data_IF_642452118623
#
_entry.id   IF_642452118623
#
_cell.length_a   1.000
_cell.length_b   1.000
_cell.length_c   1.000
_cell.angle_alpha   90.00
_cell.angle_beta   90.00
_cell.angle_gamma   90.00
#
_symmetry.space_group_name_H-M   'P 1'
#
loop_
_entity.id
_entity.type
_entity.pdbx_description
1 polymer ?
#
# COMPACT_ATOMS: atom_id res chain seq x y z
N UNK A 1 25.86 -21.30 14.51
CA UNK A 1 26.74 -20.14 13.61
C UNK A 1 26.34 -18.78 14.14
N UNK A 2 27.74 -18.06 13.87
CA UNK A 2 27.16 -16.13 14.20
C UNK A 2 26.36 -15.58 13.41
N UNK A 3 25.52 -14.35 13.52
CA UNK A 3 24.55 -13.99 13.11
C UNK A 3 23.99 -12.43 13.04
N UNK A 4 24.38 -11.76 12.23
CA UNK A 4 24.19 -10.37 12.27
C UNK A 4 22.67 -10.12 12.23
N UNK A 5 21.87 -9.87 13.44
CA UNK A 5 20.40 -9.12 13.11
C UNK A 5 20.56 -8.19 12.08
N UNK A 6 21.53 -7.00 11.46
CA UNK A 6 21.40 -6.10 11.16
C UNK A 6 20.99 -5.91 9.54
N UNK A 7 21.91 -7.30 9.05
CA UNK A 7 22.27 -7.48 7.90
C UNK A 7 21.71 -9.29 7.29
N UNK A 8 21.07 -9.55 8.11
CA UNK A 8 20.19 -11.10 8.03
C UNK A 8 21.72 -12.15 7.55
N UNK A 9 22.79 -12.02 7.97
CA UNK A 9 23.40 -13.15 7.68
C UNK A 9 24.23 -13.78 8.27
N UNK A 10 24.80 -15.19 8.16
CA UNK A 10 24.88 -16.01 8.95
C UNK A 10 26.98 -16.13 8.72
N UNK A 11 27.79 -16.59 9.85
CA UNK A 11 29.30 -16.31 9.50
C UNK A 11 29.62 -17.42 10.46
N UNK A 12 30.57 -17.78 9.47
CA UNK A 12 31.51 -19.09 9.86
C UNK A 12 31.79 -18.57 11.25
N UNK A 13 32.19 -19.94 12.01
CA UNK A 13 32.24 -19.65 13.97
C UNK A 13 33.70 -19.72 13.65
N UNK A 14 33.79 -18.37 15.05
CA UNK A 14 34.89 -17.76 15.40
C UNK A 14 35.27 -16.13 14.76
N UNK A 15 33.77 -16.10 14.01
CA UNK A 15 33.92 -13.99 13.56
C UNK A 15 32.99 -13.53 14.68
N UNK A 16 33.37 -12.26 15.25
CA UNK A 16 32.39 -11.81 16.49
C UNK A 16 31.98 -10.41 16.23
N UNK A 17 32.01 -10.33 14.91
CA UNK A 17 31.89 -8.99 14.31
C UNK A 17 31.53 -8.64 12.89
N UNK A 18 30.43 -8.36 12.43
CA UNK A 18 30.09 -8.50 10.70
C UNK A 18 30.87 -7.31 9.92
N UNK A 19 31.47 -8.38 8.62
CA UNK A 19 32.45 -7.77 7.65
C UNK A 19 31.59 -6.41 7.29
N UNK A 20 30.31 -6.36 6.95
CA UNK A 20 29.78 -5.67 6.42
C UNK A 20 29.17 -4.02 7.45
N UNK A 21 28.44 -4.75 8.21
CA UNK A 21 27.68 -3.55 8.97
C UNK A 21 28.81 -3.22 10.33
N UNK A 22 29.56 -3.77 10.55
CA UNK A 22 31.17 -3.47 11.77
C UNK A 22 29.78 -3.65 12.80
N UNK A 23 28.66 -4.41 13.10
CA UNK A 23 28.25 -4.62 14.23
C UNK A 23 28.61 -6.21 14.78
N UNK A 24 28.38 -6.52 16.31
CA UNK A 24 28.58 -7.74 16.94
C UNK A 24 27.62 -8.63 16.64
N UNK A 25 28.21 -9.55 16.32
CA UNK A 25 27.21 -11.06 16.15
C UNK A 25 26.71 -11.74 17.34
N UNK A 26 25.41 -12.28 17.16
CA UNK A 26 24.87 -12.83 18.34
C UNK A 26 25.46 -14.37 17.98
N UNK A 27 25.21 -15.20 19.18
CA UNK A 27 25.05 -16.95 18.60
C UNK A 27 24.54 -17.58 17.96
N UNK A 28 23.17 -17.17 17.16
CA UNK A 28 22.60 -17.76 16.08
C UNK A 28 21.64 -16.92 15.86
N UNK A 29 20.75 -17.59 14.84
CA UNK A 29 19.40 -16.60 14.16
C UNK A 29 18.29 -16.60 15.06
N UNK A 30 17.74 -17.72 15.91
CA UNK A 30 17.10 -17.75 16.80
C UNK A 30 17.04 -17.28 17.97
N UNK A 31 18.12 -16.96 18.51
CA UNK A 31 18.58 -15.67 19.61
C UNK A 31 18.17 -14.57 19.01
N UNK A 32 18.72 -14.28 17.75
CA UNK A 32 18.41 -12.61 17.36
C UNK A 32 16.81 -12.76 17.53
N UNK A 33 16.00 -13.64 16.85
CA UNK A 33 14.72 -13.69 16.60
C UNK A 33 13.60 -13.42 17.91
N UNK A 34 14.03 -14.24 19.15
CA UNK A 34 13.37 -14.49 20.80
C UNK A 34 13.88 -13.37 21.41
N UNK A 35 14.89 -12.11 20.89
CA UNK A 35 15.10 -10.84 21.25
C UNK A 35 14.40 -9.64 20.60
N UNK A 36 13.91 -10.04 19.43
CA UNK A 36 12.85 -8.88 18.80
C UNK A 36 11.85 -9.50 18.61
N UNK A 37 11.55 -10.73 19.03
CA UNK A 37 10.22 -10.51 19.40
C UNK A 37 9.78 -10.29 20.83
N UNK A 38 10.70 -10.35 21.94
CA UNK A 38 10.41 -10.17 22.99
C UNK A 38 10.24 -8.63 23.14
N UNK A 39 11.41 -7.73 22.13
CA UNK A 39 11.30 -5.98 22.17
C UNK A 39 9.72 -5.81 21.18
N UNK A 40 9.25 -6.59 20.58
CA UNK A 40 8.17 -6.15 19.45
C UNK A 40 7.05 -6.43 20.53
N UNK A 41 6.67 -7.28 21.31
CA UNK A 41 5.42 -7.76 22.43
C UNK A 41 5.86 -6.98 23.70
N UNK A 42 7.07 -6.45 23.85
CA UNK A 42 6.59 -5.15 25.05
C UNK A 42 5.88 -3.95 24.06
N UNK A 43 6.85 -3.55 22.96
CA UNK A 43 6.52 -2.28 22.22
C UNK A 43 4.92 -2.07 22.45
N UNK A 44 4.46 -3.24 21.93
CA UNK A 44 2.92 -3.58 21.61
C UNK A 44 1.96 -3.82 22.69
N UNK A 45 3.04 -4.06 23.89
CA UNK A 45 1.83 -3.55 25.18
C UNK A 45 2.08 -2.21 25.75
N UNK A 46 2.91 -1.66 25.66
CA UNK A 46 3.85 -0.09 25.75
C UNK A 46 2.02 0.59 25.52
N UNK A 47 2.14 0.73 23.90
CA UNK A 47 1.33 0.67 23.00
C UNK A 47 -0.23 0.97 23.18
N UNK A 48 -0.32 -0.71 23.87
CA UNK A 48 -1.57 -1.04 23.98
C UNK A 48 -2.16 -0.58 25.68
N UNK A 49 -1.35 -0.43 26.38
CA UNK A 49 -1.24 0.47 27.60
C UNK A 49 -1.45 1.91 27.69
N UNK A 50 -1.14 2.81 26.67
CA UNK A 50 -1.53 4.04 26.24
C UNK A 50 -2.67 4.49 25.66
N UNK A 51 -3.59 3.34 25.04
CA UNK A 51 -4.16 3.15 24.43
C UNK A 51 -6.14 3.57 25.28
N UNK A 52 -5.46 3.38 26.25
CA UNK A 52 -6.60 3.55 27.74
C UNK A 52 -6.60 4.56 28.41
N UNK A 53 -7.07 6.05 28.15
CA UNK A 53 -8.12 6.03 29.00
C UNK A 53 -9.02 7.03 27.97
N UNK A 54 -10.11 6.94 27.33
CA UNK A 54 -11.56 7.45 27.32
C UNK A 54 -12.31 6.29 26.59
N UNK A 55 -13.13 5.36 27.75
CA UNK A 55 -13.68 4.69 27.63
C UNK A 55 -15.01 4.75 28.65
N UNK A 56 -15.81 5.95 28.72
CA UNK A 56 -16.66 6.29 29.35
C UNK A 56 -17.64 7.24 28.68
N UNK A 57 -18.93 6.31 28.27
CA UNK A 57 -20.24 6.83 27.95
C UNK A 57 -20.35 6.63 26.39
N UNK A 58 -20.56 5.49 25.57
CA UNK A 58 -21.95 5.47 25.01
C UNK A 58 -22.44 6.18 24.26
N UNK A 59 -22.83 4.84 22.63
CA UNK A 59 -23.97 4.90 22.52
C UNK A 59 -24.03 3.14 21.25
N UNK A 60 -24.38 2.82 21.21
CA UNK A 60 -25.22 1.75 21.04
C UNK A 60 -25.34 2.00 19.25
N UNK A 61 -24.42 1.65 18.47
CA UNK A 61 -24.67 1.05 16.93
C UNK A 61 -24.28 0.04 16.70
N UNK A 62 -24.72 -1.28 16.71
CA UNK A 62 -25.00 -2.38 16.28
C UNK A 62 -24.88 -2.10 14.49
N UNK A 63 -23.76 -3.23 13.90
CA UNK A 63 -23.64 -3.61 12.67
C UNK A 63 -23.32 -4.71 12.60
N UNK A 64 -23.65 -5.83 12.44
CA UNK A 64 -23.51 -7.77 13.07
C UNK A 64 -22.47 -7.18 10.84
N UNK A 65 -21.78 -8.37 11.44
CA UNK A 65 -20.59 -8.44 10.38
C UNK A 65 -19.90 -9.15 10.62
N UNK A 66 -20.42 -11.07 11.01
CA UNK A 66 -19.57 -12.11 10.79
C UNK A 66 -18.10 -12.35 11.15
N UNK A 67 -17.79 -13.67 12.33
CA UNK A 67 -17.07 -14.63 12.49
C UNK A 67 -15.35 -14.22 12.13
N UNK A 68 -14.79 -14.16 13.52
CA UNK A 68 -13.21 -14.53 13.46
C UNK A 68 -12.13 -15.11 12.20
N UNK A 69 -11.44 -14.93 11.64
CA UNK A 69 -10.28 -15.71 11.17
C UNK A 69 -9.72 -16.42 12.33
N UNK A 70 -9.70 -17.79 11.96
CA UNK A 70 -9.11 -18.76 12.72
C UNK A 70 -7.57 -18.67 12.28
N UNK A 71 -6.57 -19.30 12.92
CA UNK A 71 -5.21 -19.32 13.11
C UNK A 71 -4.34 -20.23 11.93
N UNK A 72 -3.69 -18.87 11.97
CA UNK A 72 -2.82 -19.53 10.02
C UNK A 72 -1.44 -20.27 10.91
N UNK A 73 -1.16 -21.11 9.82
CA UNK A 73 -0.04 -21.46 10.11
C UNK A 73 0.69 -21.03 8.76
N UNK A 74 1.87 -21.36 8.80
CA UNK A 74 2.99 -20.31 7.90
C UNK A 74 3.30 -20.33 6.93
N UNK A 75 4.20 -19.17 6.48
CA UNK A 75 4.71 -19.29 4.81
C UNK A 75 3.68 -19.01 3.61
N UNK A 76 3.32 -17.86 3.99
CA UNK A 76 3.06 -17.52 2.54
C UNK A 76 3.80 -15.65 2.24
N UNK A 77 5.14 -15.30 1.87
CA UNK A 77 5.47 -14.03 2.04
C UNK A 77 4.50 -13.02 0.88
N UNK A 78 3.93 -12.48 1.56
CA UNK A 78 2.93 -11.40 1.19
C UNK A 78 3.24 -10.79 -0.72
N UNK A 79 2.89 -11.71 -1.64
CA UNK A 79 2.54 -11.62 -2.65
C UNK A 79 2.56 -9.83 -2.84
N UNK A 80 3.24 -9.17 -3.04
CA UNK A 80 3.18 -7.65 -3.17
C UNK A 80 2.74 -7.38 -4.65
N UNK A 81 0.70 -7.76 -4.09
CA UNK A 81 0.21 -7.26 -5.43
C UNK A 81 0.36 -5.54 -5.72
N UNK A 82 0.28 -6.09 -7.22
CA UNK A 82 1.20 -4.73 -7.58
C UNK A 82 -0.32 -3.24 -7.39
N UNK A 83 -0.10 -2.30 -6.00
CA UNK A 83 -1.07 -1.48 -5.97
C UNK A 83 -0.96 -0.14 -7.02
N UNK A 84 -2.13 -0.27 -7.74
CA UNK A 84 -2.13 0.65 -8.61
C UNK A 84 -2.14 2.03 -8.02
N UNK A 85 -1.11 3.25 -8.39
CA UNK A 85 -1.00 4.47 -8.02
C UNK A 85 -2.88 4.97 -8.11
N UNK A 86 -3.31 4.61 -8.96
CA UNK A 86 -4.73 5.14 -9.30
C UNK A 86 -5.53 5.03 -7.95
N UNK A 87 -6.05 4.00 -7.57
CA UNK A 87 -6.36 3.51 -6.01
C UNK A 87 -5.84 3.91 -4.79
N UNK A 88 -4.27 4.49 -4.44
CA UNK A 88 -3.72 5.19 -3.41
C UNK A 88 -4.49 6.59 -3.81
N UNK A 89 -4.67 7.24 -5.12
CA UNK A 89 -5.00 8.52 -5.40
C UNK A 89 -6.30 8.60 -4.66
N UNK A 90 -7.63 7.26 -5.34
CA UNK A 90 -9.05 7.50 -4.69
C UNK A 90 -8.72 7.53 -2.99
N UNK A 91 -8.35 6.80 -2.19
CA UNK A 91 -8.23 6.62 -1.38
C UNK A 91 -7.35 8.11 -0.54
N UNK A 92 -6.77 8.78 -1.08
CA UNK A 92 -6.26 10.28 -0.74
C UNK A 92 -7.00 11.33 -0.77
N UNK A 93 -7.85 11.40 -2.01
CA UNK A 93 -8.73 11.93 -2.72
C UNK A 93 -10.74 11.87 -1.59
N UNK A 94 -10.18 10.94 -1.13
CA UNK A 94 -11.79 10.31 -0.59
C UNK A 94 -11.47 11.05 1.07
N UNK A 95 -10.21 10.98 1.55
CA UNK A 95 -9.78 11.48 2.64
C UNK A 95 -9.70 13.27 2.99
N UNK A 96 -9.47 13.37 2.16
CA UNK A 96 -9.32 15.14 1.99
C UNK A 96 -11.28 15.47 1.77
N UNK A 97 -11.60 15.02 1.16
CA UNK A 97 -13.17 15.48 1.19
C UNK A 97 -13.94 15.10 2.50
N UNK A 98 -13.11 13.92 3.23
CA UNK A 98 -14.08 14.21 4.49
C UNK A 98 -13.26 14.82 5.36
N UNK A 99 -12.06 15.21 5.38
CA UNK A 99 -11.73 16.55 6.62
C UNK A 99 -12.20 17.90 5.72
N UNK A 100 -12.35 18.18 4.49
CA UNK A 100 -12.79 19.12 4.13
C UNK A 100 -14.65 19.20 4.77
N UNK A 101 -15.58 18.37 4.57
CA UNK A 101 -16.70 18.02 5.24
C UNK A 101 -16.97 18.70 6.50
N UNK A 102 -15.80 18.01 7.94
CA UNK A 102 -16.10 18.17 8.88
C UNK A 102 -15.38 19.29 9.21
N UNK A 103 -14.38 19.68 8.58
CA UNK A 103 -14.15 21.51 9.14
C UNK A 103 -14.82 22.45 8.33
N UNK A 104 -15.77 22.01 7.17
CA UNK A 104 -16.95 22.93 6.77
C UNK A 104 -17.54 23.18 7.92
N UNK A 105 -18.25 22.22 8.56
CA UNK A 105 -19.01 21.69 9.72
C UNK A 105 -18.65 23.15 10.71
N UNK A 106 -17.41 22.52 11.33
CA UNK A 106 -16.67 22.80 12.13
C UNK A 106 -16.54 24.52 11.85
N UNK A 107 -16.39 25.36 10.88
CA UNK A 107 -16.41 26.48 10.19
C UNK A 107 -17.61 27.28 10.74
N UNK A 108 -18.98 26.48 10.42
CA UNK A 108 -20.07 26.68 10.15
C UNK A 108 -20.88 26.72 11.67
N UNK A 109 -20.59 25.76 12.41
CA UNK A 109 -20.69 26.29 13.70
C UNK A 109 -20.10 26.86 14.61
N UNK A 110 -18.35 27.49 14.52
CA UNK A 110 -17.65 28.48 15.00
C UNK A 110 -18.79 29.99 14.56
N UNK A 111 -19.12 30.09 13.58
CA UNK A 111 -19.13 31.34 12.89
C UNK A 111 -20.71 32.05 13.17
N UNK A 112 -21.48 30.70 13.69
CA UNK A 112 -22.90 30.49 14.06
C UNK A 112 -22.96 30.99 15.68
N UNK A 113 -21.84 30.46 16.15
CA UNK A 113 -21.86 30.72 18.13
C UNK A 113 -21.09 32.40 17.93
N UNK A 114 -20.34 32.78 16.81
CA UNK A 114 -19.90 33.92 16.92
C UNK A 114 -21.20 35.27 16.25
N UNK A 115 -22.00 34.90 15.94
CA UNK A 115 -23.16 35.42 15.26
C UNK A 115 -23.92 35.57 16.55
N UNK A 116 -24.08 35.03 17.37
CA UNK A 116 -24.67 34.81 18.61
C UNK A 116 -25.97 34.51 18.34
N UNK A 117 -26.39 33.83 17.24
CA UNK A 117 -27.39 32.93 16.23
C UNK A 117 -27.51 31.79 17.88
N UNK A 118 -26.95 30.64 17.53
CA UNK A 118 -26.46 29.39 18.91
C UNK A 118 -26.38 30.01 20.08
N UNK A 119 -27.24 30.23 21.15
CA UNK A 119 -26.89 30.60 22.90
C UNK A 119 -26.54 29.39 23.52
N UNK A 120 -25.62 28.97 23.32
CA UNK A 120 -24.83 28.08 24.05
C UNK A 120 -25.09 28.15 25.68
N UNK A 121 -25.29 27.40 26.78
CA UNK A 121 -25.73 28.18 27.95
C UNK A 121 -24.40 27.87 28.99
N UNK A 122 -23.22 28.36 28.31
CA UNK A 122 -22.03 28.41 28.63
C UNK A 122 -21.55 30.23 28.85
N UNK A 123 -21.79 30.71 30.07
CA UNK A 123 -21.55 32.17 30.52
C UNK A 123 -20.04 32.83 30.46
N UNK A 124 -19.66 33.91 30.38
CA UNK A 124 -18.15 33.88 30.50
C UNK A 124 -16.84 33.31 29.75
N UNK A 125 -15.98 33.30 30.74
CA UNK A 125 -14.40 32.50 29.67
C UNK A 125 -14.78 31.83 29.17
N UNK A 126 -15.28 30.42 29.91
CA UNK A 126 -15.63 29.02 29.00
C UNK A 126 -15.58 29.58 27.57
N UNK A 127 -16.76 30.46 27.12
CA UNK A 127 -17.46 30.63 26.01
C UNK A 127 -16.20 30.64 24.66
N UNK A 128 -15.53 31.45 25.24
CA UNK A 128 -14.12 32.17 24.29
C UNK A 128 -13.49 31.11 23.99
N UNK A 129 -12.88 30.27 25.40
CA UNK A 129 -11.98 28.64 24.87
C UNK A 129 -12.66 27.93 24.29
N UNK A 130 -13.76 27.18 24.49
CA UNK A 130 -14.61 26.53 23.31
C UNK A 130 -14.72 26.74 21.97
N UNK A 131 -15.21 28.24 21.72
CA UNK A 131 -15.34 28.87 20.38
C UNK A 131 -13.35 28.83 20.08
N UNK A 132 -12.58 29.14 20.63
CA UNK A 132 -11.39 29.38 20.25
C UNK A 132 -10.76 27.98 19.69
N UNK A 133 -10.96 26.58 20.33
CA UNK A 133 -10.88 25.07 20.45
C UNK A 133 -11.71 25.22 18.85
N UNK A 134 -12.86 24.92 18.43
CA UNK A 134 -13.41 25.25 17.42
C UNK A 134 -12.92 25.65 16.38
N UNK A 135 -12.24 27.13 16.38
CA UNK A 135 -11.87 27.69 15.47
C UNK A 135 -10.46 27.24 14.78
N UNK A 136 -9.73 26.63 15.81
CA UNK A 136 -8.34 26.09 16.16
C UNK A 136 -8.59 24.89 14.77
N UNK A 137 -9.85 23.73 15.94
CA UNK A 137 -10.06 22.57 14.98
C UNK A 137 -10.19 22.80 13.14
N UNK A 138 -11.27 23.74 13.06
CA UNK A 138 -11.61 23.82 11.98
C UNK A 138 -10.53 24.47 10.45
N UNK A 139 -9.43 25.43 11.67
CA UNK A 139 -8.33 26.07 10.78
C UNK A 139 -7.19 24.68 10.39
N UNK A 140 -7.30 23.53 11.47
CA UNK A 140 -6.68 22.52 11.25
C UNK A 140 -7.29 21.36 10.26
N UNK A 141 -7.98 21.08 10.24
CA UNK A 141 -9.08 20.61 9.06
C UNK A 141 -8.75 21.00 7.77
N UNK A 142 -8.91 22.15 7.78
CA UNK A 142 -8.93 22.67 6.43
C UNK A 142 -7.19 22.96 5.41
N UNK A 143 -6.33 23.11 7.06
CA UNK A 143 -4.79 22.39 5.97
C UNK A 143 -4.97 21.41 5.62
N UNK A 144 -5.07 20.74 6.43
CA UNK A 144 -5.01 18.77 6.21
C UNK A 144 -5.55 18.81 4.75
N UNK A 145 -7.26 19.41 4.25
CA UNK A 145 -7.66 19.07 3.27
C UNK A 145 -7.13 19.54 2.13
N UNK A 146 -6.47 20.75 1.93
CA UNK A 146 -5.08 21.88 1.37
C UNK A 146 -4.28 20.96 0.90
N UNK A 147 -3.71 20.38 1.73
CA UNK A 147 -2.06 19.90 2.26
C UNK A 147 -2.79 18.56 1.25
N UNK A 148 -3.86 17.39 1.30
CA UNK A 148 -4.04 16.88 0.81
C UNK A 148 -4.34 16.44 -0.71
N UNK A 149 -5.61 17.20 -0.96
CA UNK A 149 -5.47 17.75 -2.02
C UNK A 149 -4.10 18.05 -2.67
N UNK A 150 -3.26 18.78 -2.72
CA UNK A 150 -1.69 19.05 -3.42
C UNK A 150 -1.23 17.52 -3.96
N UNK A 151 -1.05 16.91 -2.47
CA UNK A 151 -0.37 15.75 -2.88
C UNK A 151 -1.28 14.72 -3.89
N UNK A 152 -2.55 14.53 -3.41
CA UNK A 152 -3.93 14.07 -4.48
C UNK A 152 -3.46 14.10 -6.26
N UNK A 153 -3.47 15.84 -6.08
CA UNK A 153 -2.89 16.07 -7.66
C UNK A 153 -1.67 15.71 -7.84
N UNK A 154 -0.46 15.42 -6.87
CA UNK A 154 0.99 15.24 -7.50
C UNK A 154 0.57 13.88 -7.58
N UNK A 155 0.06 12.99 -6.74
CA UNK A 155 -0.15 11.43 -6.98
C UNK A 155 -0.54 11.13 -8.68
N UNK A 156 -1.70 12.03 -9.44
CA UNK A 156 -2.47 12.24 -10.52
C UNK A 156 -1.71 12.33 -11.42
N UNK A 157 -0.70 13.24 -11.12
CA UNK A 157 0.15 13.85 -12.63
C UNK A 157 1.28 12.50 -12.78
N UNK A 158 1.42 11.94 -11.38
CA UNK A 158 2.73 10.54 -11.50
C UNK A 158 1.91 9.09 -11.77
N UNK A 159 0.80 9.27 -11.48
CA UNK A 159 -0.26 8.31 -11.98
C UNK A 159 -0.23 8.10 -13.82
N UNK A 160 -0.66 9.39 -14.16
CA UNK A 160 -1.17 9.61 -15.51
C UNK A 160 0.25 9.47 -16.43
N UNK A 161 1.87 9.50 -15.53
CA UNK A 161 2.66 9.65 -16.31
C UNK A 161 3.05 8.12 -16.42
N UNK A 162 2.66 7.08 -15.36
CA UNK A 162 3.30 5.67 -15.41
C UNK A 162 2.00 5.19 -16.18
N UNK A 163 0.93 5.62 -15.98
CA UNK A 163 -0.10 4.76 -17.46
C UNK A 163 0.16 4.99 -18.87
N UNK A 164 0.77 6.32 -19.10
CA UNK A 164 1.70 6.64 -20.23
C UNK A 164 2.93 5.80 -20.91
N UNK A 165 3.09 5.57 -19.75
CA UNK A 165 4.75 4.34 -19.77
C UNK A 165 4.13 2.68 -19.87
N UNK A 166 3.14 2.69 -19.48
CA UNK A 166 2.85 1.51 -19.58
C UNK A 166 1.92 0.66 -21.09
N UNK A 167 1.04 2.17 -21.07
CA UNK A 167 0.60 1.98 -22.56
C UNK A 167 1.51 1.82 -24.02
N UNK A 168 2.43 2.78 -23.54
CA UNK A 168 4.09 2.81 -24.31
C UNK A 168 4.86 1.64 -24.45
N UNK A 169 4.61 0.83 -23.82
CA UNK A 169 5.33 -0.75 -23.00
C UNK A 169 4.06 -1.42 -24.33
N UNK A 170 2.79 -1.78 -24.13
CA UNK A 170 1.83 -2.38 -24.63
C UNK A 170 1.77 -1.73 -26.16
N UNK A 171 1.48 -0.80 -26.66
CA UNK A 171 1.74 -0.30 -27.92
C UNK A 171 3.09 -0.81 -28.55
N UNK A 172 3.94 -0.60 -28.21
CA UNK A 172 5.38 -1.33 -28.58
C UNK A 172 5.37 -3.01 -28.83
N UNK A 173 4.77 -3.36 -27.74
CA UNK A 173 4.84 -4.71 -27.57
C UNK A 173 3.83 -5.39 -29.52
N UNK A 174 2.26 -4.94 -29.22
CA UNK A 174 1.42 -5.25 -30.28
C UNK A 174 2.04 -4.70 -31.54
N UNK A 175 2.60 -3.77 -31.85
CA UNK A 175 3.53 -3.38 -32.98
C UNK A 175 4.72 -4.33 -33.22
N UNK A 176 5.57 -5.39 -32.53
CA UNK A 176 6.13 -5.61 -32.90
C UNK A 176 6.27 -7.51 -33.07
N UNK A 177 5.18 -7.73 -32.01
CA UNK A 177 4.91 -9.67 -31.79
C UNK A 177 3.50 -9.42 -32.23
N UNK A 178 2.70 -10.33 -33.23
CA UNK A 178 1.53 -10.86 -32.94
C UNK A 178 1.76 -12.52 -32.34
N UNK A 179 -0.35 -12.60 -32.68
CA UNK A 179 -0.40 -13.79 -31.93
C UNK A 179 -0.14 -14.77 -32.56
N UNK A 180 0.00 -15.34 -33.61
CA UNK A 180 0.31 -15.68 -34.47
C UNK A 180 1.68 -16.04 -34.93
N UNK A 181 2.88 -15.17 -34.87
CA UNK A 181 3.78 -15.11 -34.26
C UNK A 181 4.50 -15.90 -33.39
N UNK A 182 3.70 -15.88 -32.62
CA UNK A 182 4.47 -16.14 -30.86
C UNK A 182 4.09 -17.55 -31.37
N UNK A 183 2.66 -18.41 -31.30
CA UNK A 183 2.49 -19.39 -32.06
C UNK A 183 3.08 -20.17 -32.81
N UNK A 184 3.32 -19.59 -33.65
CA UNK A 184 4.44 -20.25 -35.10
C UNK A 184 5.94 -20.20 -34.02
N UNK A 185 6.69 -19.18 -33.32
CA UNK A 185 7.62 -19.55 -32.68
C UNK A 185 7.65 -20.69 -31.36
N UNK A 186 6.64 -20.74 -31.07
CA UNK A 186 6.42 -22.41 -29.92
C UNK A 186 6.19 -23.23 -30.57
N UNK A 187 5.54 -23.69 -31.43
CA UNK A 187 5.05 -24.75 -32.28
C UNK A 187 6.17 -25.11 -32.99
N UNK A 188 6.77 -24.28 -33.26
CA UNK A 188 8.64 -24.32 -34.21
C UNK A 188 9.50 -24.91 -33.15
N UNK A 189 9.31 -24.79 -31.91
CA UNK A 189 10.42 -25.32 -30.77
C UNK A 189 9.78 -26.64 -30.33
N UNK A 190 8.20 -26.82 -30.17
CA UNK A 190 7.77 -28.08 -29.39
C UNK A 190 6.37 -28.27 -30.19
N UNK A 191 6.25 -29.00 -30.99
CA UNK A 191 5.31 -29.45 -32.04
C UNK A 191 4.16 -29.77 -31.56
N UNK A 192 4.20 -30.70 -30.28
CA UNK A 192 3.21 -31.09 -29.49
C UNK A 192 2.46 -30.68 -28.45
N UNK A 193 2.67 -29.23 -27.99
CA UNK A 193 2.45 -28.08 -27.57
C UNK A 193 0.70 -27.94 -27.81
N UNK A 194 -0.30 -28.17 -26.55
CA UNK A 194 -1.43 -27.76 -26.96
C UNK A 194 -2.34 -27.64 -25.65
N UNK A 195 -3.86 -27.07 -25.87
CA UNK A 195 -4.50 -26.62 -24.93
C UNK A 195 -4.18 -25.67 -23.48
N UNK A 196 -3.82 -25.89 -22.64
CA UNK A 196 -3.18 -25.22 -21.14
C UNK A 196 -1.77 -25.07 -21.35
N UNK A 197 -0.94 -26.81 -21.84
CA UNK A 197 0.50 -26.21 -21.85
C UNK A 197 1.05 -25.05 -22.87
N UNK A 198 0.38 -24.81 -23.63
CA UNK A 198 0.18 -23.89 -25.17
C UNK A 198 0.37 -22.91 -24.38
N UNK A 199 -1.00 -22.30 -23.52
CA UNK A 199 -1.56 -20.96 -22.71
C UNK A 199 0.03 -20.20 -21.72
N UNK A 200 0.21 -21.73 -21.34
CA UNK A 200 1.34 -21.09 -20.32
C UNK A 200 2.62 -20.87 -21.12
N UNK A 201 3.14 -22.11 -22.23
CA UNK A 201 4.41 -21.03 -22.46
C UNK A 201 4.16 -19.78 -23.34
N UNK A 202 2.88 -19.59 -24.02
CA UNK A 202 2.46 -18.10 -24.44
C UNK A 202 2.47 -17.07 -23.28
N UNK A 203 2.48 -17.31 -22.40
CA UNK A 203 2.67 -16.22 -21.05
C UNK A 203 4.35 -16.46 -20.79
N UNK A 204 4.78 -17.63 -20.92
CA UNK A 204 6.48 -17.06 -20.32
C UNK A 204 7.40 -16.66 -21.35
N UNK A 205 6.56 -16.71 -22.71
CA UNK A 205 7.28 -15.95 -24.26
C UNK A 205 7.19 -14.56 -23.84
N UNK A 206 6.20 -14.10 -23.87
CA UNK A 206 5.43 -13.16 -23.57
C UNK A 206 6.20 -12.10 -22.45
N UNK A 207 6.18 -12.46 -20.70
CA UNK A 207 7.30 -11.74 -19.82
C UNK A 207 8.34 -12.23 -20.44
N UNK A 208 9.11 -13.16 -20.80
CA UNK A 208 10.72 -12.88 -21.78
C UNK A 208 11.11 -11.82 -22.79
N UNK A 209 9.94 -11.69 -23.43
CA UNK A 209 9.78 -10.47 -24.32
C UNK A 209 9.87 -9.06 -23.87
N UNK A 210 9.26 -8.96 -22.33
CA UNK A 210 8.91 -7.59 -21.67
C UNK A 210 10.12 -7.46 -20.76
N UNK A 211 11.02 -8.64 -20.13
CA UNK A 211 12.20 -8.74 -19.25
C UNK A 211 13.09 -7.92 -20.50
N UNK A 212 13.39 -8.99 -21.67
CA UNK A 212 14.61 -8.60 -22.56
C UNK A 212 14.39 -7.94 -23.34
N UNK A 213 13.15 -7.13 -23.76
CA UNK A 213 13.24 -5.96 -24.73
C UNK A 213 12.99 -5.00 -24.16
N UNK A 214 12.41 -4.53 -22.68
CA UNK A 214 12.54 -3.45 -22.26
C UNK A 214 13.07 -3.04 -20.90
N UNK A 215 14.06 -4.09 -20.58
CA UNK A 215 14.75 -4.38 -18.97
C UNK A 215 13.84 -3.67 -17.92
N UNK A 216 12.34 -4.39 -17.55
CA UNK A 216 11.85 -4.60 -16.71
C UNK A 216 12.07 -5.49 -15.57
N UNK A 217 12.85 -4.35 -14.18
CA UNK A 217 13.21 -4.77 -12.86
C UNK A 217 12.86 -5.50 -12.04
N UNK A 218 11.36 -5.35 -12.10
CA UNK A 218 10.34 -5.37 -10.85
C UNK A 218 9.25 -6.71 -12.25
N UNK A 219 9.44 -7.99 -11.87
CA UNK A 219 8.36 -9.10 -11.98
C UNK A 219 7.22 -8.95 -11.86
N UNK A 220 6.73 -8.61 -10.80
CA UNK A 220 5.36 -7.92 -10.70
C UNK A 220 4.44 -7.47 -11.59
N UNK A 221 5.17 -6.33 -11.95
CA UNK A 221 4.36 -5.19 -12.98
C UNK A 221 4.93 -5.83 -14.48
N UNK A 222 5.86 -6.58 -14.46
CA UNK A 222 6.02 -7.69 -16.01
C UNK A 222 4.82 -8.55 -16.17
N UNK A 223 4.44 -9.06 -14.82
CA UNK A 223 3.01 -10.10 -14.71
C UNK A 223 2.05 -9.92 -15.18
N UNK A 224 1.41 -8.48 -14.11
CA UNK A 224 0.48 -7.68 -15.03
C UNK A 224 0.54 -7.40 -16.50
N UNK A 225 1.59 -6.99 -16.89
CA UNK A 225 1.76 -6.38 -18.67
C UNK A 225 1.44 -7.39 -19.19
N UNK A 226 2.15 -8.84 -18.69
CA UNK A 226 1.77 -9.73 -19.67
C UNK A 226 0.14 -10.21 -19.37
N UNK A 227 -0.53 -10.30 -18.09
CA UNK A 227 -1.74 -10.68 -18.68
C UNK A 227 -2.35 -9.82 -19.22
N UNK A 228 -2.92 -8.35 -19.09
CA UNK A 228 -2.89 -7.65 -20.46
C UNK A 228 -2.62 -7.80 -21.67
N UNK A 229 -1.66 -8.03 -21.97
CA UNK A 229 -0.93 -8.38 -23.47
C UNK A 229 -1.67 -9.64 -23.82
N UNK A 230 -1.79 -10.84 -23.42
CA UNK A 230 -2.02 -11.87 -23.54
C UNK A 230 -4.07 -11.68 -23.17
N UNK A 231 -4.55 -10.66 -23.24
CA UNK A 231 -5.71 -10.58 -23.43
C UNK A 231 -6.23 -9.88 -24.78
N UNK A 232 -5.44 -8.92 -24.76
CA UNK A 232 -5.27 -7.79 -25.73
C UNK A 232 -4.94 -9.20 -26.95
N UNK A 233 -4.39 -9.77 -26.83
CA UNK A 233 -3.89 -10.82 -28.40
C UNK A 233 -4.47 -12.03 -28.41
N UNK A 234 -5.33 -12.46 -27.52
CA UNK A 234 -5.60 -13.85 -27.66
C UNK A 234 -7.50 -13.67 -27.50
N UNK A 235 -7.68 -12.38 -26.71
CA UNK A 235 -9.54 -12.33 -26.34
C UNK A 235 -9.90 -11.53 -27.01
N UNK A 236 -9.17 -11.17 -28.04
CA UNK A 236 -10.07 -10.76 -29.25
C UNK A 236 -10.84 -11.46 -30.47
N UNK A 237 -11.13 -12.71 -30.20
CA UNK A 237 -11.66 -13.43 -30.96
C UNK A 237 -13.01 -13.61 -30.64
#
# INVERSE_FOLDING_TARGET
>A
MPYCPKCDMEFVEGIKVCSDCGGPLVESKEVAEAMKKKEQEEQLAAMAQEMDPFSGEGTDTEFSGDNPPEKSSPASEPVHAYVDKDQRYDDMSSSASAFFLVGGVLAIGAALCLLGIFHLPMAGFQKYMFEGVLVVLAIGSFVVAVSSRKRAAELKVEADDEKRQTQEIIDWFLKNYSAKELDEQLLMEDPDLSGEELSLKRFELIQDFLITGRDIPDQSYADSLCETLYTKLYDQE
#
